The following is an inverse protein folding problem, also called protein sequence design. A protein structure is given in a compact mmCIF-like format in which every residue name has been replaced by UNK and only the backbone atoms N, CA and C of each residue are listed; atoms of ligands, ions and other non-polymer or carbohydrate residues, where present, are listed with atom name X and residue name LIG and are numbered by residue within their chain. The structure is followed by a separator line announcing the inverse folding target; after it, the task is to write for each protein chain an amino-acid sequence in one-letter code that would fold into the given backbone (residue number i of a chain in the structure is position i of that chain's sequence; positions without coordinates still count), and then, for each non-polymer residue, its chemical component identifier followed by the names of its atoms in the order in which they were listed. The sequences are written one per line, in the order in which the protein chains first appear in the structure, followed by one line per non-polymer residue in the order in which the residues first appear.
data_IF_202146287667
#
_entry.id   IF_202146287667
#
_cell.length_a   1.000
_cell.length_b   1.000
_cell.length_c   1.000
_cell.angle_alpha   90.00
_cell.angle_beta   90.00
_cell.angle_gamma   90.00
#
_symmetry.space_group_name_H-M   'P 1'
#
loop_
_entity.id
_entity.type
_entity.pdbx_description
1 polymer ?
#
# COMPACT_ATOMS: atom_id res chain seq x y z
N UNK A 1 29.81 -25.04 -31.67
CA UNK A 1 29.80 -26.01 -31.99
C UNK A 1 28.79 -26.68 -32.86
N UNK A 2 27.47 -26.15 -32.41
CA UNK A 2 26.11 -26.33 -33.09
C UNK A 2 26.31 -25.61 -34.65
N UNK A 3 26.66 -25.18 -34.86
CA UNK A 3 26.53 -24.16 -36.23
C UNK A 3 27.02 -25.43 -37.76
N UNK A 4 27.62 -26.15 -37.15
CA UNK A 4 28.45 -27.28 -38.25
C UNK A 4 27.41 -28.68 -38.57
N UNK A 5 26.42 -28.60 -37.95
CA UNK A 5 25.38 -29.49 -37.38
C UNK A 5 24.24 -29.52 -38.48
N UNK A 6 24.08 -28.38 -39.36
CA UNK A 6 22.72 -27.82 -39.73
C UNK A 6 22.95 -27.20 -41.15
N UNK A 7 22.96 -28.05 -42.44
CA UNK A 7 23.10 -27.72 -43.67
C UNK A 7 21.88 -26.61 -44.34
N UNK A 8 21.88 -25.73 -43.99
CA UNK A 8 20.39 -24.90 -44.13
C UNK A 8 20.84 -23.67 -43.65
N UNK A 9 21.60 -23.17 -44.64
CA UNK A 9 22.15 -21.37 -44.46
C UNK A 9 20.59 -20.21 -44.19
N UNK A 10 19.44 -21.11 -44.28
CA UNK A 10 18.23 -20.15 -43.89
C UNK A 10 17.68 -20.00 -42.80
N UNK A 11 18.09 -21.71 -41.72
CA UNK A 11 17.83 -21.66 -40.34
C UNK A 11 18.26 -21.01 -39.44
N UNK A 12 20.26 -20.83 -39.48
CA UNK A 12 20.90 -20.24 -38.53
C UNK A 12 20.35 -18.36 -38.04
N UNK A 13 19.88 -18.01 -39.44
CA UNK A 13 19.45 -16.27 -38.71
C UNK A 13 18.32 -16.55 -38.20
N UNK A 14 17.44 -17.51 -38.40
CA UNK A 14 16.39 -17.67 -37.73
C UNK A 14 16.39 -17.97 -36.38
N UNK A 15 17.55 -18.92 -36.17
CA UNK A 15 17.56 -19.75 -34.86
C UNK A 15 18.40 -18.27 -33.80
N UNK A 16 18.56 -17.51 -34.53
CA UNK A 16 20.10 -16.65 -33.46
C UNK A 16 18.64 -15.92 -33.19
N UNK A 17 17.99 -15.08 -34.02
CA UNK A 17 16.72 -14.13 -33.65
C UNK A 17 15.61 -14.66 -32.94
N UNK A 18 15.47 -16.56 -32.34
CA UNK A 18 14.56 -16.57 -31.56
C UNK A 18 15.95 -17.14 -30.22
N UNK A 19 16.47 -17.39 -30.45
CA UNK A 19 17.37 -17.30 -29.32
C UNK A 19 17.62 -15.97 -28.84
N UNK A 20 17.86 -14.96 -29.29
CA UNK A 20 18.09 -13.25 -28.42
C UNK A 20 16.24 -13.07 -28.26
N UNK A 21 15.77 -13.46 -29.29
CA UNK A 21 13.86 -13.27 -28.08
C UNK A 21 14.15 -14.46 -26.70
N UNK A 22 14.51 -14.92 -27.17
CA UNK A 22 14.24 -15.76 -25.82
C UNK A 22 15.24 -15.06 -24.62
N UNK A 23 16.16 -14.69 -25.26
CA UNK A 23 16.83 -14.34 -23.97
C UNK A 23 16.36 -13.01 -23.24
N UNK A 24 15.49 -12.53 -23.84
CA UNK A 24 15.07 -11.00 -23.95
C UNK A 24 13.60 -11.22 -22.89
N UNK A 25 12.90 -12.21 -23.39
CA UNK A 25 11.83 -12.94 -22.82
C UNK A 25 12.11 -13.63 -21.24
N UNK A 26 13.16 -14.37 -21.07
CA UNK A 26 13.70 -14.89 -20.00
C UNK A 26 13.82 -14.07 -18.88
N UNK A 27 14.93 -12.92 -19.13
CA UNK A 27 15.07 -11.66 -18.03
C UNK A 27 14.30 -10.93 -17.95
N UNK A 28 12.68 -10.53 -18.71
CA UNK A 28 11.81 -10.20 -17.82
C UNK A 28 10.73 -11.15 -17.24
N UNK A 29 10.88 -12.01 -17.62
CA UNK A 29 10.02 -13.22 -16.51
C UNK A 29 11.25 -13.63 -15.23
N UNK A 30 12.50 -13.05 -15.13
CA UNK A 30 12.78 -13.20 -14.19
C UNK A 30 12.71 -12.25 -13.16
N UNK A 31 12.65 -10.68 -13.66
CA UNK A 31 12.45 -9.58 -13.37
C UNK A 31 10.68 -9.88 -12.39
N UNK A 32 9.91 -10.55 -13.48
CA UNK A 32 8.29 -10.48 -12.67
C UNK A 32 8.49 -11.18 -11.64
N UNK A 33 8.99 -12.22 -11.74
CA UNK A 33 9.22 -13.69 -10.53
C UNK A 33 9.96 -12.63 -9.24
N UNK A 34 10.78 -11.98 -9.55
CA UNK A 34 11.71 -11.62 -8.26
C UNK A 34 10.65 -10.64 -7.80
N UNK A 35 10.06 -10.04 -8.51
CA UNK A 35 9.06 -8.76 -8.18
C UNK A 35 7.94 -9.23 -7.02
N UNK A 36 7.56 -10.70 -7.71
CA UNK A 36 6.14 -11.34 -7.24
C UNK A 36 7.02 -12.00 -5.74
N UNK A 37 8.23 -12.69 -5.99
CA UNK A 37 8.71 -13.69 -4.80
C UNK A 37 9.42 -12.97 -3.57
N UNK A 38 10.44 -11.78 -4.02
CA UNK A 38 11.20 -11.66 -2.69
C UNK A 38 10.34 -10.63 -1.77
N UNK A 39 9.05 -9.44 -2.52
CA UNK A 39 8.98 -8.88 -1.23
C UNK A 39 7.55 -9.88 -0.24
N UNK A 40 7.98 -9.57 1.30
CA UNK A 40 6.78 -10.25 1.70
C UNK A 40 5.76 -9.61 1.91
N UNK A 41 4.95 -9.02 0.23
CA UNK A 41 3.44 -8.72 0.03
C UNK A 41 3.37 -9.42 -0.63
N UNK A 42 1.45 -9.29 -0.83
CA UNK A 42 1.01 -9.94 -1.88
C UNK A 42 0.88 -9.39 -3.32
N UNK A 43 1.93 -9.45 -4.02
CA UNK A 43 2.15 -8.73 -5.28
C UNK A 43 1.49 -9.31 -6.31
N UNK A 44 0.36 -8.84 -6.58
CA UNK A 44 -0.40 -8.65 -7.57
C UNK A 44 0.23 -8.89 -9.30
N UNK A 45 -0.18 -9.79 -9.86
CA UNK A 45 0.55 -10.10 -11.24
C UNK A 45 0.65 -9.00 -12.24
N UNK A 46 -0.67 -8.37 -12.47
CA UNK A 46 -0.92 -6.90 -13.44
C UNK A 46 0.14 -5.91 -13.10
N UNK A 47 0.60 -5.37 -12.01
CA UNK A 47 1.74 -4.36 -11.42
C UNK A 47 2.94 -5.12 -11.43
N UNK A 48 3.35 -6.12 -10.98
CA UNK A 48 4.75 -6.81 -11.47
C UNK A 48 5.17 -6.78 -12.80
N UNK A 49 3.89 -7.27 -13.56
CA UNK A 49 4.35 -6.83 -15.33
C UNK A 49 5.11 -6.18 -16.13
N UNK A 50 4.49 -4.47 -15.87
CA UNK A 50 5.12 -3.58 -16.45
C UNK A 50 6.21 -3.56 -15.93
N UNK A 51 6.21 -3.17 -14.52
CA UNK A 51 7.58 -3.54 -13.47
C UNK A 51 8.85 -4.11 -14.21
N UNK A 52 8.27 -5.35 -14.31
CA UNK A 52 9.57 -6.28 -15.08
C UNK A 52 9.61 -6.19 -16.44
N UNK A 53 9.02 -5.75 -17.31
CA UNK A 53 9.25 -5.77 -18.18
C UNK A 53 9.77 -4.11 -18.42
N UNK A 54 9.89 -3.08 -17.61
CA UNK A 54 10.71 -1.99 -18.10
C UNK A 54 12.07 -2.20 -17.38
N UNK A 55 12.20 -2.99 -16.30
CA UNK A 55 13.31 -3.50 -15.44
C UNK A 55 14.31 -4.09 -16.26
N UNK A 56 13.52 -5.03 -16.90
CA UNK A 56 14.44 -5.98 -17.43
C UNK A 56 14.96 -5.67 -19.40
N UNK A 57 14.04 -4.42 -19.66
CA UNK A 57 14.64 -3.42 -21.28
C UNK A 57 15.60 -2.76 -20.46
N UNK A 58 15.84 -2.48 -19.48
CA UNK A 58 16.88 -1.76 -18.98
C UNK A 58 17.67 -2.32 -18.42
N UNK A 59 17.71 -3.23 -17.78
CA UNK A 59 18.97 -4.26 -17.84
C UNK A 59 20.21 -4.50 -19.15
N UNK A 60 19.04 -5.09 -19.95
CA UNK A 60 19.47 -5.79 -21.19
C UNK A 60 20.49 -4.53 -21.90
N UNK A 61 19.73 -3.48 -21.76
CA UNK A 61 20.19 -2.23 -22.66
C UNK A 61 21.20 -1.73 -21.63
N UNK A 62 21.84 -2.46 -20.20
CA UNK A 62 23.12 -2.00 -19.56
C UNK A 62 23.90 -2.99 -19.83
N UNK A 63 23.53 -4.16 -20.04
CA UNK A 63 24.56 -5.34 -20.70
C UNK A 63 25.07 -5.10 -21.93
N UNK A 64 23.90 -4.49 -22.97
CA UNK A 64 24.51 -4.02 -24.03
C UNK A 64 25.84 -3.20 -24.40
N UNK A 65 25.39 -1.86 -23.37
CA UNK A 65 26.21 -1.06 -23.67
C UNK A 65 27.69 -1.66 -22.53
N UNK A 66 27.51 -2.48 -21.72
CA UNK A 66 29.02 -2.70 -20.47
C UNK A 66 29.50 -4.13 -22.06
N UNK A 67 28.90 -4.81 -22.69
CA UNK A 67 29.42 -5.26 -23.22
C UNK A 67 30.19 -4.43 -24.23
N UNK A 68 29.75 -3.64 -24.83
CA UNK A 68 29.97 -2.73 -26.11
C UNK A 68 31.30 -2.02 -25.63
N UNK A 69 31.24 -1.65 -24.35
CA UNK A 69 32.35 -0.70 -23.54
C UNK A 69 33.43 -1.54 -23.00
N UNK A 70 33.73 -2.83 -22.96
CA UNK A 70 34.51 -3.71 -22.54
C UNK A 70 34.97 -3.43 -24.22
N UNK A 71 34.49 -4.18 -25.08
CA UNK A 71 34.91 -4.16 -26.46
C UNK A 71 35.65 -2.76 -27.09
N UNK A 72 35.39 -1.68 -26.55
CA UNK A 72 35.99 -0.57 -26.79
C UNK A 72 37.61 -0.12 -26.03
N UNK A 73 37.37 -0.42 -24.44
CA UNK A 73 38.13 -0.39 -23.85
C UNK A 73 39.17 -1.32 -24.54
N UNK A 74 39.40 -2.77 -24.21
CA UNK A 74 40.16 -3.54 -24.50
C UNK A 74 41.15 -3.03 -26.13
N UNK A 75 40.46 -2.66 -27.27
CA UNK A 75 41.11 -2.19 -28.61
C UNK A 75 42.14 -0.70 -28.14
N UNK A 76 41.69 -0.16 -27.40
CA UNK A 76 42.43 1.17 -27.25
C UNK A 76 43.68 0.94 -26.23
N UNK A 77 43.50 0.26 -25.18
CA UNK A 77 44.33 0.00 -24.24
C UNK A 77 45.58 -1.19 -23.62
N UNK A 78 45.82 -1.53 -24.44
CA UNK A 78 47.32 -3.06 -24.75
C UNK A 78 47.74 -3.04 -23.48
N UNK A 79 48.07 -1.65 -22.46
CA UNK A 79 48.79 -1.74 -21.51
C UNK A 79 47.69 -1.67 -19.84
N UNK A 80 46.68 -1.03 -20.15
CA UNK A 80 45.43 -1.11 -19.15
C UNK A 80 44.31 -1.73 -19.15
N UNK A 81 44.25 -2.60 -20.27
CA UNK A 81 42.90 -3.14 -20.59
C UNK A 81 42.23 -3.86 -19.44
N UNK A 82 43.55 -4.73 -18.82
CA UNK A 82 43.05 -5.73 -17.80
C UNK A 82 42.44 -5.04 -16.55
N UNK A 83 42.88 -4.18 -16.09
CA UNK A 83 43.28 -3.10 -14.67
C UNK A 83 41.87 -2.31 -15.16
N UNK A 84 41.36 -1.89 -16.58
CA UNK A 84 39.77 -1.69 -16.93
C UNK A 84 38.39 -2.34 -15.94
N UNK A 85 38.76 -3.39 -16.69
CA UNK A 85 37.28 -4.24 -16.29
C UNK A 85 37.60 -4.18 -14.73
N UNK A 86 37.94 -3.89 -14.01
CA UNK A 86 37.50 -3.96 -12.37
C UNK A 86 36.51 -2.79 -12.12
N UNK A 87 36.76 -1.44 -12.34
CA UNK A 87 36.06 -0.33 -12.61
C UNK A 87 34.64 -0.63 -13.44
N UNK A 88 34.71 -0.71 -14.57
CA UNK A 88 34.09 -1.18 -15.11
C UNK A 88 32.99 -1.88 -14.66
N UNK A 89 33.55 -3.12 -14.31
CA UNK A 89 32.55 -4.45 -13.11
C UNK A 89 31.85 -3.90 -12.30
N UNK A 90 32.42 -2.75 -11.59
CA UNK A 90 31.95 -1.87 -10.22
C UNK A 90 30.79 -1.41 -10.80
N UNK A 91 30.76 -0.46 -11.61
CA UNK A 91 29.82 0.69 -11.88
C UNK A 91 28.80 -0.47 -12.79
N UNK A 92 29.18 -1.14 -13.60
CA UNK A 92 27.92 -2.13 -14.20
C UNK A 92 27.17 -3.14 -12.89
N UNK A 93 27.44 -3.10 -11.82
CA UNK A 93 26.88 -3.76 -10.41
C UNK A 93 25.98 -3.08 -10.17
N UNK A 94 26.65 -2.19 -9.43
CA UNK A 94 26.28 -0.25 -9.58
C UNK A 94 25.07 -0.34 -10.28
N UNK A 95 24.83 -0.28 -11.21
CA UNK A 95 23.85 0.24 -12.23
C UNK A 95 22.78 -0.91 -11.87
N UNK A 96 23.54 -2.32 -12.22
CA UNK A 96 22.40 -3.31 -11.78
C UNK A 96 21.53 -3.44 -10.86
N UNK A 97 22.04 -2.97 -9.50
CA UNK A 97 21.35 -2.87 -8.19
C UNK A 97 20.19 -1.96 -8.21
N UNK A 98 21.01 -0.49 -9.00
CA UNK A 98 19.60 0.55 -9.12
C UNK A 98 18.79 0.31 -9.90
N UNK A 99 18.79 -0.11 -11.15
CA UNK A 99 17.85 -1.03 -12.02
C UNK A 99 16.79 -1.33 -11.13
N UNK A 100 17.33 -2.77 -10.27
CA UNK A 100 16.29 -3.62 -9.84
C UNK A 100 15.99 -2.93 -9.06
N UNK A 101 16.28 -1.84 -8.07
CA UNK A 101 15.44 -1.06 -6.85
C UNK A 101 14.89 -0.70 -7.85
N UNK A 102 14.91 0.31 -8.73
CA UNK A 102 13.71 1.37 -9.26
C UNK A 102 12.59 0.11 -10.02
N UNK A 103 13.10 -0.47 -10.38
CA UNK A 103 11.83 -1.34 -10.79
C UNK A 103 10.93 -1.81 -9.27
N UNK A 104 11.33 -2.25 -8.81
CA UNK A 104 10.87 -3.04 -7.18
C UNK A 104 9.65 -1.43 -6.86
N UNK A 105 10.94 -0.38 -6.97
CA UNK A 105 9.40 0.77 -6.13
C UNK A 105 8.65 1.18 -7.84
N UNK A 106 8.65 1.20 -8.80
CA UNK A 106 7.78 1.59 -10.42
C UNK A 106 6.63 -0.12 -9.24
N UNK A 107 6.92 -1.31 -9.65
CA UNK A 107 6.06 -1.80 -9.51
C UNK A 107 5.21 -1.80 -7.44
N UNK A 108 6.02 -1.15 -6.50
CA UNK A 108 4.92 -0.80 -5.34
C UNK A 108 4.12 0.04 -5.65
N UNK A 109 4.68 1.10 -6.49
CA UNK A 109 3.79 2.64 -7.09
C UNK A 109 2.79 1.86 -7.34
N UNK A 110 2.76 1.45 -8.55
CA UNK A 110 1.81 0.59 -9.50
C UNK A 110 0.80 -0.04 -8.39
N UNK A 111 0.79 -0.75 -7.25
CA UNK A 111 0.08 -1.46 -6.54
C UNK A 111 -0.37 -0.43 -5.52
N UNK A 112 0.52 0.55 -4.98
CA UNK A 112 -0.20 1.46 -3.67
C UNK A 112 -0.45 2.49 -4.99
N UNK A 113 -1.30 2.60 -6.01
CA UNK A 113 -1.88 3.94 -6.86
C UNK A 113 -2.73 4.35 -6.37
N UNK A 114 -3.94 3.49 -5.84
CA UNK A 114 -5.39 3.58 -5.52
C UNK A 114 -5.55 4.40 -4.05
N UNK A 115 -4.13 3.64 -3.30
CA UNK A 115 -3.84 4.62 -2.00
C UNK A 115 -4.04 6.20 -1.42
N UNK A 116 -2.75 6.22 -2.80
CA UNK A 116 -1.83 7.40 -3.24
C UNK A 116 -3.01 8.37 -3.63
N UNK A 117 -3.67 8.09 -4.85
CA UNK A 117 -4.56 9.00 -5.16
C UNK A 117 -6.03 9.27 -4.34
N UNK A 118 -6.65 7.89 -3.64
CA UNK A 118 -7.75 8.44 -1.86
C UNK A 118 -6.79 9.29 -1.09
N UNK A 119 -5.39 8.98 -0.51
CA UNK A 119 -5.03 10.22 -0.11
C UNK A 119 -5.17 11.66 0.01
N UNK A 120 -5.06 11.59 -1.30
CA UNK A 120 -4.98 12.80 -2.15
C UNK A 120 -6.54 13.53 -2.36
N UNK A 121 -7.55 12.68 -2.48
CA UNK A 121 -8.53 13.18 -2.18
C UNK A 121 -9.67 13.04 -0.99
N UNK A 122 -8.97 12.11 -0.07
CA UNK A 122 -9.63 12.41 1.29
C UNK A 122 -8.71 13.50 2.19
N UNK A 123 -7.72 14.27 1.72
CA UNK A 123 -7.16 15.24 2.85
C UNK A 123 -8.02 16.16 2.37
N UNK A 124 -8.66 16.32 1.41
CA UNK A 124 -9.80 17.56 1.32
C UNK A 124 -11.24 17.78 1.63
N UNK A 125 -11.46 16.32 2.62
CA UNK A 125 -12.88 15.63 3.30
C UNK A 125 -12.46 16.71 4.57
N UNK A 126 -13.35 17.41 4.90
CA UNK A 126 -13.65 18.40 6.18
C UNK A 126 -13.77 17.37 7.13
N UNK A 127 -13.10 17.79 8.50
CA UNK A 127 -13.59 16.88 9.65
C UNK A 127 -14.61 16.79 10.35
N UNK A 128 -16.29 17.23 9.80
CA UNK A 128 -17.41 17.74 10.07
C UNK A 128 -17.89 15.95 9.33
N UNK A 129 -17.52 16.44 8.27
CA UNK A 129 -17.88 15.16 6.95
C UNK A 129 -17.93 14.11 7.22
N UNK A 130 -16.13 14.21 7.79
CA UNK A 130 -15.65 12.85 8.13
C UNK A 130 -16.34 12.13 9.30
N UNK A 131 -16.76 13.05 10.56
CA UNK A 131 -17.48 12.40 11.00
C UNK A 131 -18.73 11.88 11.06
N UNK A 132 -19.23 12.30 10.01
CA UNK A 132 -20.72 12.15 9.50
C UNK A 132 -20.62 10.54 9.17
N UNK A 133 -19.30 10.61 8.19
CA UNK A 133 -19.68 9.17 7.45
C UNK A 133 -19.17 8.17 8.87
N UNK A 134 -18.23 8.84 9.67
CA UNK A 134 -17.55 7.81 10.70
C UNK A 134 -18.92 7.28 11.51
N UNK A 135 -19.51 8.11 12.16
CA UNK A 135 -21.00 7.78 12.42
C UNK A 135 -21.94 6.41 11.82
N UNK A 136 -22.11 6.90 10.78
CA UNK A 136 -22.62 6.07 9.96
C UNK A 136 -22.45 4.73 9.57
N UNK A 137 -20.84 4.76 9.25
CA UNK A 137 -20.45 3.61 9.59
C UNK A 137 -20.71 2.44 10.47
N UNK A 138 -19.90 3.00 11.80
CA UNK A 138 -20.74 2.53 13.14
C UNK A 138 -21.85 2.68 13.32
N UNK A 139 -23.50 3.21 12.62
CA UNK A 139 -24.73 2.74 13.20
C UNK A 139 -25.06 1.42 12.37
N UNK A 140 -24.34 1.43 11.08
CA UNK A 140 -24.63 -0.05 10.39
C UNK A 140 -23.95 -0.84 10.98
N UNK A 141 -22.69 -0.75 11.68
CA UNK A 141 -22.15 -2.38 12.34
C UNK A 141 -22.85 -2.93 13.72
N UNK A 142 -23.39 -1.28 14.86
CA UNK A 142 -24.26 -1.77 15.39
C UNK A 142 -25.55 -2.39 15.39
N UNK A 143 -26.03 -1.46 14.27
CA UNK A 143 -27.47 -2.39 13.90
C UNK A 143 -27.32 -3.77 13.48
N UNK A 144 -26.72 -4.27 12.35
CA UNK A 144 -26.44 -5.28 12.31
C UNK A 144 -25.80 -5.98 13.38
N UNK A 145 -25.30 -5.89 14.18
CA UNK A 145 -24.88 -6.34 15.47
C UNK A 145 -26.39 -6.62 16.44
N UNK A 146 -26.70 -5.99 16.27
CA UNK A 146 -28.22 -5.74 17.15
C UNK A 146 -29.34 -6.80 16.72
N UNK A 147 -29.42 -6.79 15.16
CA UNK A 147 -29.63 -7.64 14.45
C UNK A 147 -29.25 -9.40 14.28
N UNK A 148 -28.32 -9.77 15.40
CA UNK A 148 -27.65 -11.21 14.95
C UNK A 148 -27.40 -11.12 14.12
N UNK A 149 -27.10 -10.48 12.85
CA UNK A 149 -26.66 -11.18 11.85
C UNK A 149 -24.48 -11.10 11.68
N UNK A 150 -24.53 -11.61 10.39
CA UNK A 150 -22.76 -11.86 11.04
C UNK A 150 -22.40 -10.56 10.38
N UNK A 151 -21.02 -10.74 11.54
CA UNK A 151 -19.65 -9.52 11.54
C UNK A 151 -19.75 -8.61 9.84
N UNK A 152 -19.40 -7.56 9.54
CA UNK A 152 -19.10 -7.36 8.42
C UNK A 152 -17.36 -7.11 7.99
N UNK A 153 -17.42 -7.27 7.16
CA UNK A 153 -16.44 -6.70 6.45
C UNK A 153 -16.39 -4.65 6.17
N UNK A 154 -14.74 -4.66 6.40
CA UNK A 154 -14.86 -3.25 5.90
C UNK A 154 -15.19 -3.02 4.08
N UNK A 155 -14.58 -3.97 3.85
CA UNK A 155 -14.66 -4.38 2.43
C UNK A 155 -16.22 -4.57 1.85
N UNK A 156 -16.88 -5.10 2.41
CA UNK A 156 -18.38 -5.48 2.58
C UNK A 156 -19.22 -3.97 2.42
N UNK A 157 -18.77 -3.51 3.34
CA UNK A 157 -19.38 -2.39 4.34
C UNK A 157 -18.90 -1.01 2.75
N UNK A 158 -17.88 -0.62 2.25
CA UNK A 158 -17.51 0.06 0.97
C UNK A 158 -18.54 -0.21 -0.13
N UNK A 159 -18.55 -1.63 -0.39
CA UNK A 159 -19.23 -2.03 -1.65
C UNK A 159 -20.76 -1.91 -1.73
N UNK A 160 -21.14 -2.25 -0.16
CA UNK A 160 -22.98 -2.05 -0.11
C UNK A 160 -23.33 -0.59 -0.04
N UNK A 161 -22.62 0.69 0.26
CA UNK A 161 -22.96 1.99 0.86
C UNK A 161 -22.01 2.73 -0.43
N UNK A 162 -21.20 1.90 -1.52
CA UNK A 162 -20.55 2.94 -2.08
C UNK A 162 -19.59 3.77 -1.61
N UNK A 163 -19.26 3.57 -0.57
CA UNK A 163 -18.17 4.22 0.02
C UNK A 163 -16.55 3.80 -0.20
N UNK A 164 -15.42 4.84 -0.91
CA UNK A 164 -14.78 4.37 -0.88
C UNK A 164 -13.71 3.60 0.04
N UNK A 165 -13.51 2.21 -0.46
CA UNK A 165 -12.78 1.09 0.77
C UNK A 165 -11.76 1.28 1.32
N UNK A 166 -10.44 2.51 1.27
CA UNK A 166 -9.29 3.17 1.97
C UNK A 166 -10.27 4.51 2.82
N UNK A 167 -11.52 5.01 2.14
CA UNK A 167 -12.18 5.76 3.48
C UNK A 167 -12.85 4.59 5.08
N UNK A 168 -13.47 3.71 4.48
CA UNK A 168 -13.81 2.71 5.24
C UNK A 168 -13.06 2.00 6.01
N UNK A 169 -11.52 1.48 5.88
CA UNK A 169 -10.28 0.68 6.14
C UNK A 169 -9.69 2.16 7.86
N UNK A 170 -9.62 3.17 6.90
CA UNK A 170 -8.96 4.57 7.56
C UNK A 170 -9.84 4.51 9.08
N UNK A 171 -11.68 4.40 8.62
CA UNK A 171 -12.09 4.89 9.63
C UNK A 171 -12.27 3.93 10.89
N UNK A 172 -12.61 2.59 10.14
CA UNK A 172 -12.08 1.43 10.77
C UNK A 172 -11.54 1.54 12.11
N UNK A 173 -9.99 1.25 11.01
CA UNK A 173 -9.16 1.25 12.30
C UNK A 173 -8.93 2.53 12.92
N UNK A 174 -9.76 3.16 12.74
CA UNK A 174 -9.50 4.56 13.96
C UNK A 174 -10.70 4.63 14.68
N UNK A 175 -11.60 3.63 14.56
CA UNK A 175 -12.99 3.48 15.48
C UNK A 175 -11.97 1.98 16.53
N UNK A 176 -11.76 1.22 16.09
CA UNK A 176 -10.87 0.31 16.59
C UNK A 176 -9.71 0.62 17.73
N UNK A 177 -8.92 1.63 17.09
CA UNK A 177 -7.84 2.61 17.96
C UNK A 177 -8.58 3.29 19.12
N UNK A 178 -9.79 3.52 18.83
CA UNK A 178 -10.61 4.71 20.07
C UNK A 178 -11.11 3.17 20.99
N UNK A 179 -11.05 1.89 20.85
CA UNK A 179 -11.79 0.96 21.47
C UNK A 179 -12.86 0.60 21.36
N UNK A 180 -13.75 1.55 20.05
CA UNK A 180 -14.92 1.41 19.66
C UNK A 180 -15.55 -0.25 19.11
N UNK A 181 -14.99 -0.57 18.19
CA UNK A 181 -15.03 -1.96 17.15
C UNK A 181 -13.77 -2.85 17.64
N UNK A 182 -13.96 -3.75 17.26
CA UNK A 182 -12.89 -5.00 17.49
C UNK A 182 -13.33 -5.74 16.34
N UNK A 183 -11.29 -6.38 15.97
CA UNK A 183 -12.00 -7.42 14.73
C UNK A 183 -12.24 -8.89 15.20
N UNK A 184 -13.07 -9.55 14.60
CA UNK A 184 -12.95 -10.81 14.34
C UNK A 184 -12.28 -11.47 13.72
N UNK A 185 -11.49 -12.20 14.69
CA UNK A 185 -11.17 -13.84 13.28
C UNK A 185 -11.94 -14.71 12.80
N UNK A 186 -12.66 -15.15 11.84
CA UNK A 186 -12.81 -16.42 11.55
C UNK A 186 -12.39 -17.67 11.70
N UNK A 187 -12.92 -18.43 12.35
CA UNK A 187 -11.61 -20.12 12.82
C UNK A 187 -11.34 -20.62 11.39
N UNK A 188 -10.53 -20.80 11.58
CA UNK A 188 -9.75 -21.25 10.07
C UNK A 188 -9.11 -20.24 9.61
N UNK A 189 -9.30 -18.75 9.24
CA UNK A 189 -8.47 -17.79 8.40
C UNK A 189 -7.62 -17.09 8.98
N UNK A 190 -6.29 -18.06 8.63
CA UNK A 190 -4.85 -17.62 9.39
C UNK A 190 -4.27 -16.38 8.28
N UNK A 191 -4.73 -15.99 7.22
CA UNK A 191 -4.38 -15.32 6.28
C UNK A 191 -4.90 -14.05 5.52
N UNK A 192 -6.16 -13.51 6.38
CA UNK A 192 -7.27 -12.31 5.76
C UNK A 192 -6.07 -10.98 5.82
N UNK A 193 -6.23 -10.24 4.96
CA UNK A 193 -6.08 -9.06 4.80
C UNK A 193 -6.65 -8.08 5.78
N UNK A 194 -6.17 -7.15 6.42
CA UNK A 194 -6.96 -6.44 7.36
C UNK A 194 -8.23 -5.34 7.03
N UNK A 195 -8.54 -5.23 6.14
CA UNK A 195 -9.83 -5.10 5.44
C UNK A 195 -10.80 -5.91 4.78
N UNK A 196 -10.22 -7.34 4.95
CA UNK A 196 -11.55 -8.65 4.78
C UNK A 196 -11.44 -8.89 6.04
N UNK A 197 -11.05 -8.60 6.90
CA UNK A 197 -11.22 -9.05 8.82
C UNK A 197 -12.71 -8.14 9.03
N UNK A 198 -13.76 -9.24 9.63
CA UNK A 198 -14.60 -8.85 10.10
C UNK A 198 -14.74 -7.93 11.33
N UNK A 199 -15.34 -7.13 11.69
CA UNK A 199 -15.75 -6.09 12.86
C UNK A 199 -17.05 -6.24 13.33
N UNK A 200 -16.80 -5.96 14.89
CA UNK A 200 -17.98 -6.24 15.78
C UNK A 200 -18.15 -5.13 16.91
N UNK A 201 -18.99 -4.26 17.19
CA UNK A 201 -19.01 -3.49 18.75
C UNK A 201 -18.06 -3.80 19.80
N UNK A 202 -16.87 -3.22 20.65
CA UNK A 202 -15.92 -3.70 21.34
C UNK A 202 -17.13 -3.68 22.64
N UNK A 203 -17.99 -3.18 22.73
CA UNK A 203 -18.91 -3.04 24.12
C UNK A 203 -20.59 -3.23 24.00
N UNK A 204 -20.98 -3.27 24.84
CA UNK A 204 -22.50 -3.39 25.02
C UNK A 204 -22.90 -2.20 23.80
N UNK A 205 -23.90 -2.42 23.23
CA UNK A 205 -24.47 -1.60 22.00
C UNK A 205 -25.15 -0.53 22.76
N UNK A 206 -26.03 -1.07 23.90
CA UNK A 206 -26.20 0.49 24.90
C UNK A 206 -25.40 1.37 25.38
N UNK A 207 -23.94 1.36 25.44
CA UNK A 207 -23.46 2.42 25.25
C UNK A 207 -22.88 3.45 23.94
N UNK A 208 -23.29 2.81 23.03
CA UNK A 208 -23.38 3.86 21.58
C UNK A 208 -23.96 4.60 21.44
N UNK A 209 -24.37 5.48 22.59
CA UNK A 209 -24.89 7.20 21.96
C UNK A 209 -23.96 8.76 21.19
N UNK A 210 -24.52 8.96 20.33
CA UNK A 210 -24.12 9.51 19.61
C UNK A 210 -22.67 10.56 20.37
N UNK A 211 -23.49 11.42 21.46
CA UNK A 211 -21.92 11.94 22.34
C UNK A 211 -20.82 11.60 22.95
N UNK A 212 -21.15 9.90 22.98
CA UNK A 212 -20.32 9.28 23.89
C UNK A 212 -19.32 8.60 22.49
N UNK A 213 -19.50 8.42 21.42
CA UNK A 213 -18.49 8.38 20.08
C UNK A 213 -18.26 9.25 19.97
N UNK A 214 -18.63 10.47 20.15
CA UNK A 214 -18.24 11.88 19.88
C UNK A 214 -16.93 12.29 20.63
N UNK A 215 -17.30 12.26 21.88
CA UNK A 215 -16.29 12.13 22.55
C UNK A 215 -15.08 11.21 22.95
N UNK A 216 -15.33 9.92 22.75
CA UNK A 216 -14.23 9.40 22.34
C UNK A 216 -13.30 9.52 21.10
N UNK A 217 -13.78 9.91 20.23
CA UNK A 217 -12.77 10.11 18.65
C UNK A 217 -12.43 11.41 19.22
N UNK A 218 -12.89 12.44 19.66
CA UNK A 218 -12.00 13.68 19.79
C UNK A 218 -11.04 13.28 20.89
N UNK A 219 -11.28 13.09 22.14
CA UNK A 219 -10.16 12.43 22.90
C UNK A 219 -9.50 11.40 22.82
N UNK A 220 -9.29 10.48 22.07
CA UNK A 220 -8.21 9.74 21.55
C UNK A 220 -6.59 10.75 21.09
N UNK A 221 -6.05 9.91 21.78
CA UNK A 221 -4.49 10.51 21.60
C UNK A 221 -4.04 10.78 22.30
N UNK A 222 -2.98 11.73 22.68
CA UNK A 222 -1.84 12.78 23.90
C UNK A 222 -2.62 14.03 23.84
N UNK A 223 -3.26 14.09 25.20
CA UNK A 223 -3.94 15.03 25.42
C UNK A 223 -2.68 16.85 25.94
N UNK A 224 -1.47 16.01 26.32
CA UNK A 224 -0.65 16.91 26.94
C UNK A 224 0.69 17.02 26.07
N UNK A 225 0.44 16.70 25.07
CA UNK A 225 1.97 16.76 24.25
C UNK A 225 2.97 18.16 23.98
N UNK A 226 2.39 19.18 24.10
CA UNK A 226 2.90 20.33 25.12
C UNK A 226 2.93 20.79 26.25
N UNK A 227 3.86 20.39 26.50
CA UNK A 227 4.34 20.41 28.44
C UNK A 227 4.09 22.53 28.71
N UNK A 228 3.09 22.70 29.62
CA UNK A 228 2.79 24.20 29.59
C UNK A 228 1.43 24.54 28.51
N UNK A 229 1.04 24.01 27.57
CA UNK A 229 -0.06 24.52 27.19
C UNK A 229 -1.09 25.27 27.28
N UNK A 230 -1.55 24.71 28.36
CA UNK A 230 -3.06 25.05 29.11
C UNK A 230 -2.79 26.91 29.91
N UNK A 231 -1.16 26.64 30.43
CA UNK A 231 -0.35 27.60 31.10
C UNK A 231 -0.10 28.97 30.70
N UNK A 232 0.06 28.53 29.19
CA UNK A 232 0.88 29.81 28.44
C UNK A 232 -0.73 30.22 27.31
N UNK A 233 -1.66 29.49 26.79
CA UNK A 233 -3.10 30.08 26.51
C UNK A 233 -3.86 29.46 27.19
N UNK A 234 -4.40 30.13 28.27
CA UNK A 234 -5.73 29.93 29.38
C UNK A 234 -6.92 30.18 28.69
N UNK A 235 -7.09 31.30 27.78
CA UNK A 235 -7.90 31.73 27.16
C UNK A 235 -8.38 30.65 26.08
N UNK A 236 -7.74 30.34 25.58
CA UNK A 236 -8.21 29.18 24.30
C UNK A 236 -8.10 27.92 24.88
N UNK A 237 -8.18 27.36 26.22
CA UNK A 237 -8.36 26.14 26.74
C UNK A 237 -9.60 26.11 27.20
N UNK A 238 -9.78 27.21 27.96
CA UNK A 238 -10.82 27.46 28.69
C UNK A 238 -12.23 27.21 27.88
N UNK A 239 -12.28 28.19 27.12
CA UNK A 239 -13.38 28.06 25.62
C UNK A 239 -13.60 26.97 24.86
N UNK A 240 -11.99 25.86 24.32
CA UNK A 240 -12.46 24.62 24.05
C UNK A 240 -12.74 24.06 25.14
N UNK A 241 -12.73 23.79 26.64
CA UNK A 241 -13.20 23.27 27.39
C UNK A 241 -14.68 23.48 27.75
N UNK A 242 -14.75 24.57 27.45
CA UNK A 242 -16.58 24.97 27.49
C UNK A 242 -17.36 23.96 26.49
N UNK A 243 -16.51 24.23 25.18
CA UNK A 243 -17.46 23.62 24.00
C UNK A 243 -17.77 22.24 24.29
N UNK A 244 -16.51 21.73 24.89
CA UNK A 244 -16.51 19.86 24.87
C UNK A 244 -17.65 20.09 25.96
N UNK A 245 -17.90 20.48 27.14
CA UNK A 245 -18.44 20.32 28.20
C UNK A 245 -20.13 20.93 27.82
N UNK A 246 -20.35 21.50 26.98
CA UNK A 246 -21.72 21.86 26.54
C UNK A 246 -22.11 20.47 25.48
N UNK A 247 -21.06 19.97 24.97
CA UNK A 247 -21.14 18.45 23.59
C UNK A 247 -21.80 17.83 24.79
N UNK A 248 -20.62 17.49 25.95
CA UNK A 248 -21.28 16.56 26.84
C UNK A 248 -22.65 16.39 27.54
N UNK A 249 -23.32 17.75 27.81
CA UNK A 249 -24.45 18.28 27.99
C UNK A 249 -25.76 18.15 27.34
N UNK A 250 -25.74 18.01 25.79
CA UNK A 250 -26.81 17.86 25.08
C UNK A 250 -27.72 17.03 25.20
N UNK A 251 -29.12 18.11 25.48
CA UNK A 251 -30.34 16.86 25.61
C UNK A 251 -30.39 16.41 24.31
N UNK A 252 -31.18 14.85 24.80
CA UNK A 252 -31.49 14.41 23.62
C UNK A 252 -30.02 13.03 22.60
N UNK A 253 -29.15 13.20 23.58
CA UNK A 253 -28.40 11.67 23.00
C UNK A 253 -28.84 10.29 22.99
N UNK A 254 -28.85 10.18 21.44
CA UNK A 254 -30.01 9.46 20.43
C UNK A 254 -28.67 7.91 20.84
N UNK A 255 -29.29 6.87 20.50
CA UNK A 255 -28.63 5.55 20.32
C UNK A 255 -28.21 5.50 19.02
N UNK A 256 -27.04 4.68 18.68
CA UNK A 256 -26.79 4.69 17.64
C UNK A 256 -27.53 3.47 16.71
N UNK A 257 -28.03 2.21 17.63
CA UNK A 257 -29.19 1.44 17.64
C UNK A 257 -30.36 2.42 16.99
N UNK A 258 -30.72 3.04 16.92
CA UNK A 258 -31.99 3.27 16.74
C UNK A 258 -32.03 4.70 15.83
N UNK A 259 -30.83 5.30 15.38
CA UNK A 259 -30.50 6.08 14.09
C UNK A 259 -30.90 5.16 12.85
#
# INVERSE_FOLDING_TARGET
AIQKLLPFDFVTPFLEIMLDCASVVLTWLFFVGAYMLIPNAKVKFKNALPAGILAGTAFQLLQWLFVTGQLYVAKYNAIYGSFSFLPLMLIWMQLSWLITLAGALVCSAAQNIAMFTFNRQTRDISDNYRLKVTIAILSVIIKRFAAAKRPITPLETASTYGIPSPLVSAITDRLIACGLLVRVMPEGSHDLSTDEQPVQPAMSIDHYSCVFVIERLRNHGEKNFIAGFPAEFPGVTAICDEIDSRLTTMKGDTLLSEI
#
